data_IF_467194706636
#
_entry.id   IF_467194706636
#
_cell.length_a   1.000
_cell.length_b   1.000
_cell.length_c   1.000
_cell.angle_alpha   90.00
_cell.angle_beta   90.00
_cell.angle_gamma   90.00
#
_symmetry.space_group_name_H-M   'P 1'
#
loop_
_entity.id
_entity.type
_entity.pdbx_description
1 polymer ?
#
# COMPACT_ATOMS: atom_id res chain seq x y z
N UNK A 1 67.94 -40.88 27.21
CA UNK A 1 67.29 -39.41 28.11
C UNK A 1 67.22 -38.49 27.47
N UNK A 2 66.71 -37.90 26.85
CA UNK A 2 66.18 -36.60 26.70
C UNK A 2 65.09 -36.13 25.33
N UNK A 3 64.21 -36.60 25.85
CA UNK A 3 63.24 -36.30 24.78
C UNK A 3 62.03 -35.64 25.62
N UNK A 4 62.02 -34.67 26.49
CA UNK A 4 60.69 -33.98 27.33
C UNK A 4 60.69 -32.48 27.11
N UNK A 5 61.35 -32.11 26.10
CA UNK A 5 61.89 -30.72 26.12
C UNK A 5 60.79 -29.70 25.18
N UNK A 6 60.04 -30.78 24.27
CA UNK A 6 59.56 -29.95 23.03
C UNK A 6 57.52 -30.24 23.14
N UNK A 7 56.44 -30.43 24.16
CA UNK A 7 55.39 -30.89 23.84
C UNK A 7 54.64 -29.47 25.04
N UNK A 8 55.38 -28.22 25.30
CA UNK A 8 54.06 -27.18 26.21
C UNK A 8 54.64 -26.35 25.13
N UNK A 9 54.19 -26.18 23.99
CA UNK A 9 54.09 -24.90 23.22
C UNK A 9 52.83 -25.03 21.61
N UNK A 10 51.67 -25.61 22.25
CA UNK A 10 50.65 -25.43 21.29
C UNK A 10 49.17 -25.17 22.34
N UNK A 11 48.43 -24.33 22.64
CA UNK A 11 47.15 -23.82 22.43
C UNK A 11 46.84 -22.83 23.13
N UNK A 12 47.38 -21.40 22.08
CA UNK A 12 46.69 -20.35 22.37
C UNK A 12 45.76 -19.98 21.34
N UNK A 13 45.20 -20.86 20.15
CA UNK A 13 44.66 -20.34 19.09
C UNK A 13 43.24 -20.38 19.00
N UNK A 14 42.48 -20.27 20.07
CA UNK A 14 40.92 -20.75 20.75
C UNK A 14 40.27 -19.53 21.24
N UNK A 15 41.39 -18.76 21.95
CA UNK A 15 40.55 -17.24 22.05
C UNK A 15 41.02 -16.01 21.52
N UNK A 16 41.84 -16.28 20.59
CA UNK A 16 42.02 -15.31 19.73
C UNK A 16 40.72 -15.22 18.59
N UNK A 17 40.21 -16.03 18.20
CA UNK A 17 39.03 -16.09 17.12
C UNK A 17 37.72 -16.15 18.17
N UNK A 18 37.55 -15.95 19.11
CA UNK A 18 36.76 -15.65 19.98
C UNK A 18 36.64 -14.20 19.84
N UNK A 19 37.46 -13.28 20.42
CA UNK A 19 37.95 -12.02 20.54
C UNK A 19 37.53 -11.06 19.17
N UNK A 20 37.60 -12.21 18.15
CA UNK A 20 38.04 -11.10 16.78
C UNK A 20 35.92 -11.30 16.64
N UNK A 21 35.04 -12.51 16.64
CA UNK A 21 34.06 -12.39 16.42
C UNK A 21 33.16 -11.62 17.36
N UNK A 22 33.24 -11.29 18.52
CA UNK A 22 32.71 -10.79 19.19
C UNK A 22 32.49 -8.60 18.74
N UNK A 23 34.21 -8.55 18.58
CA UNK A 23 34.86 -7.18 17.97
C UNK A 23 33.58 -7.46 16.82
N UNK A 24 34.03 -8.41 15.59
CA UNK A 24 33.01 -7.86 14.26
C UNK A 24 31.55 -7.97 14.74
N UNK A 25 30.61 -8.30 15.62
CA UNK A 25 29.60 -8.09 15.79
C UNK A 25 29.14 -6.45 16.71
N UNK A 26 30.48 -6.59 17.51
CA UNK A 26 29.97 -5.30 17.69
C UNK A 26 29.91 -3.61 16.57
N UNK A 27 31.05 -3.86 15.43
CA UNK A 27 31.23 -3.23 14.84
C UNK A 27 29.95 -3.42 13.59
N UNK A 28 29.41 -4.41 13.46
CA UNK A 28 28.36 -4.98 12.85
C UNK A 28 26.85 -3.82 13.25
N UNK A 29 26.84 -4.29 14.65
CA UNK A 29 25.64 -3.40 15.23
C UNK A 29 25.65 -1.74 15.56
N UNK A 30 26.91 -1.32 15.26
CA UNK A 30 26.88 -0.07 15.18
C UNK A 30 26.96 0.62 13.88
N UNK A 31 27.14 -0.11 12.72
CA UNK A 31 26.84 -0.01 11.78
C UNK A 31 25.51 -0.10 11.36
N UNK A 32 24.84 -1.08 11.93
CA UNK A 32 23.79 -1.20 11.78
C UNK A 32 22.58 0.13 12.08
N UNK A 33 23.03 0.02 13.47
CA UNK A 33 22.34 1.58 14.46
C UNK A 33 22.50 2.59 13.77
N UNK A 34 23.77 2.90 12.87
CA UNK A 34 24.65 3.98 12.17
C UNK A 34 23.34 4.84 11.25
N UNK A 35 23.30 3.36 10.18
CA UNK A 35 22.80 3.36 9.26
C UNK A 35 21.04 3.67 9.61
N UNK A 36 20.59 3.09 10.31
CA UNK A 36 18.93 3.39 11.03
C UNK A 36 19.14 4.61 11.58
N UNK A 37 20.25 5.63 12.20
CA UNK A 37 20.03 7.03 12.44
C UNK A 37 20.52 7.72 11.39
N UNK A 38 20.87 7.33 9.80
CA UNK A 38 21.23 8.00 8.78
C UNK A 38 20.04 8.16 8.28
N UNK A 39 19.43 6.58 8.21
CA UNK A 39 17.95 6.51 7.64
C UNK A 39 16.76 7.13 8.10
N UNK A 40 16.75 7.65 9.10
CA UNK A 40 15.65 8.44 10.05
C UNK A 40 15.91 9.78 9.79
N UNK A 41 17.16 10.47 9.47
CA UNK A 41 17.27 11.52 8.58
C UNK A 41 16.35 12.22 7.48
N UNK A 42 17.08 11.20 6.40
CA UNK A 42 16.88 10.60 5.15
C UNK A 42 15.11 10.61 5.09
N UNK A 43 14.51 9.30 5.69
CA UNK A 43 13.25 9.06 5.18
C UNK A 43 11.92 9.55 5.24
N UNK A 44 12.16 10.75 6.68
CA UNK A 44 11.00 11.50 6.74
C UNK A 44 10.68 12.54 6.22
N UNK A 45 11.58 13.07 5.81
CA UNK A 45 11.59 14.21 4.95
C UNK A 45 11.25 14.15 3.18
N UNK A 46 11.37 13.23 2.54
CA UNK A 46 11.03 13.11 1.55
C UNK A 46 9.39 12.15 1.34
N UNK A 47 9.31 11.22 2.16
CA UNK A 47 8.17 10.16 2.15
C UNK A 47 6.79 11.41 2.27
N UNK A 48 7.44 12.23 3.37
CA UNK A 48 6.14 12.96 4.12
C UNK A 48 6.01 14.09 2.98
N UNK A 49 6.54 14.88 2.00
CA UNK A 49 6.67 15.83 1.11
C UNK A 49 5.75 14.95 -0.51
N UNK A 50 5.97 13.69 -0.74
CA UNK A 50 5.42 12.73 -1.47
C UNK A 50 4.08 12.51 -0.80
N UNK A 51 3.98 12.46 0.31
CA UNK A 51 2.55 11.96 0.63
C UNK A 51 1.86 13.57 0.67
N UNK A 52 1.95 14.44 1.45
CA UNK A 52 1.41 16.01 1.16
C UNK A 52 0.94 15.98 -0.73
N UNK A 53 1.46 16.05 -0.96
CA UNK A 53 1.64 16.10 -2.82
C UNK A 53 0.60 15.03 -3.48
N UNK A 54 0.09 13.91 -3.01
CA UNK A 54 -0.37 13.15 -3.49
C UNK A 54 -2.22 12.91 -2.72
N UNK A 55 -2.05 14.18 -1.14
CA UNK A 55 -3.08 14.56 -0.28
C UNK A 55 -3.68 15.54 -1.38
N UNK A 56 -3.01 16.65 -1.65
CA UNK A 56 -3.39 17.72 -2.00
C UNK A 56 -3.84 17.64 -3.43
N UNK A 57 -3.38 16.64 -4.14
CA UNK A 57 -3.52 16.41 -5.61
C UNK A 57 -4.90 15.34 -5.42
N UNK A 58 -5.24 14.85 -4.51
CA UNK A 58 -6.38 13.52 -4.48
C UNK A 58 -7.51 15.03 -3.93
N UNK A 59 -7.40 16.10 -3.04
CA UNK A 59 -8.47 16.95 -2.76
C UNK A 59 -8.73 17.79 -3.69
N UNK A 60 -7.90 18.02 -4.89
CA UNK A 60 -7.63 19.08 -6.34
C UNK A 60 -8.76 18.08 -6.78
N UNK A 61 -8.73 16.71 -6.91
CA UNK A 61 -9.76 16.08 -7.83
C UNK A 61 -10.52 15.53 -7.39
N UNK A 62 -11.08 15.70 -6.12
CA UNK A 62 -12.06 15.35 -5.09
C UNK A 62 -13.10 16.53 -5.59
N UNK A 63 -12.17 17.62 -5.53
CA UNK A 63 -13.48 19.59 -5.64
C UNK A 63 -13.61 19.48 -7.10
N UNK A 64 -12.83 18.85 -8.12
CA UNK A 64 -13.52 18.83 -9.65
C UNK A 64 -14.16 18.28 -10.08
N UNK A 65 -14.16 17.18 -9.48
CA UNK A 65 -15.56 15.94 -9.26
C UNK A 65 -16.64 16.87 -8.39
N UNK A 66 -16.86 17.28 -7.78
CA UNK A 66 -18.00 17.76 -7.18
C UNK A 66 -18.76 19.10 -7.72
N UNK A 67 -17.63 19.66 -8.64
CA UNK A 67 -17.89 20.92 -9.40
C UNK A 67 -18.90 20.56 -10.79
N UNK A 68 -17.90 19.14 -11.36
CA UNK A 68 -18.90 18.62 -12.67
C UNK A 68 -19.88 17.97 -12.03
N UNK A 69 -20.32 17.76 -11.12
CA UNK A 69 -21.30 16.84 -10.62
C UNK A 69 -22.77 17.77 -10.31
N UNK A 70 -22.11 18.99 -10.00
CA UNK A 70 -22.99 20.18 -9.52
C UNK A 70 -23.46 20.68 -11.30
N UNK A 71 -22.37 20.57 -12.17
CA UNK A 71 -22.30 21.53 -13.46
C UNK A 71 -23.60 20.47 -14.28
N UNK A 72 -23.10 18.75 -14.33
CA UNK A 72 -24.35 17.91 -14.89
C UNK A 72 -25.49 18.01 -14.30
N UNK A 73 -25.57 18.49 -13.08
CA UNK A 73 -26.95 18.54 -12.35
C UNK A 73 -27.84 19.53 -12.88
N UNK A 74 -27.04 21.11 -12.75
CA UNK A 74 -27.62 21.86 -13.45
C UNK A 74 -27.78 21.74 -15.29
N UNK A 75 -26.88 20.85 -16.34
CA UNK A 75 -27.49 20.88 -17.23
C UNK A 75 -28.08 19.94 -17.62
N UNK A 76 -28.40 18.85 -17.19
CA UNK A 76 -29.63 17.79 -16.54
C UNK A 76 -30.98 18.84 -16.06
N UNK A 77 -30.93 19.46 -15.29
CA UNK A 77 -31.61 19.93 -14.56
C UNK A 77 -33.23 20.23 -14.97
N UNK A 78 -34.66 19.82 -14.69
CA UNK A 78 -35.60 20.17 -15.18
C UNK A 78 -36.01 20.95 -16.09
N UNK A 79 -35.75 22.65 -15.18
CA UNK A 79 -36.16 23.75 -15.95
C UNK A 79 -35.87 23.86 -17.21
N UNK A 80 -34.81 23.59 -17.41
CA UNK A 80 -33.39 23.90 -18.63
C UNK A 80 -34.29 23.04 -20.19
N UNK A 81 -34.34 21.62 -19.31
CA UNK A 81 -35.30 20.07 -20.26
C UNK A 81 -36.29 21.14 -20.57
N UNK A 82 -37.30 21.81 -19.21
CA UNK A 82 -38.86 22.43 -20.17
C UNK A 82 -38.69 23.71 -20.74
N UNK A 83 -37.72 24.70 -20.46
CA UNK A 83 -37.28 25.56 -21.53
C UNK A 83 -36.96 25.18 -22.76
N UNK A 84 -36.32 24.10 -23.31
CA UNK A 84 -35.88 23.85 -24.13
C UNK A 84 -36.74 22.89 -24.85
N UNK A 85 -37.57 22.12 -24.10
CA UNK A 85 -39.06 21.35 -25.07
C UNK A 85 -40.05 23.24 -25.31
N UNK A 86 -40.54 23.90 -24.49
CA UNK A 86 -40.76 25.35 -24.75
C UNK A 86 -40.18 25.51 -26.40
N UNK A 87 -39.05 26.20 -26.37
CA UNK A 87 -38.26 26.51 -27.48
C UNK A 87 -38.61 25.47 -29.02
N UNK A 88 -38.81 24.30 -28.52
CA UNK A 88 -38.51 23.14 -29.35
C UNK A 88 -40.34 23.87 -29.67
N UNK A 89 -41.24 23.67 -29.00
CA UNK A 89 -43.12 24.13 -29.75
C UNK A 89 -43.35 23.29 -28.71
N UNK A 90 -42.97 22.22 -27.95
CA UNK A 90 -43.79 20.98 -27.35
C UNK A 90 -44.45 22.01 -25.86
N UNK A 91 -45.71 21.98 -25.93
CA UNK A 91 -47.03 22.18 -24.89
C UNK A 91 -47.09 21.05 -23.66
N UNK A 92 -47.34 21.51 -22.47
CA UNK A 92 -47.74 20.74 -21.50
C UNK A 92 -48.90 20.19 -21.50
N UNK A 93 -48.63 18.42 -21.01
CA UNK A 93 -50.60 17.92 -22.05
C UNK A 93 -51.27 18.22 -20.62
N UNK A 94 -52.37 18.38 -20.98
CA UNK A 94 -53.26 18.61 -20.34
C UNK A 94 -54.39 17.59 -20.11
N UNK A 95 -54.83 16.94 -18.87
CA UNK A 95 -55.41 16.03 -18.36
C UNK A 95 -56.47 15.20 -19.67
N UNK A 96 -57.00 16.13 -20.49
CA UNK A 96 -57.29 15.33 -21.75
C UNK A 96 -56.61 15.08 -22.99
N UNK A 97 -55.52 15.47 -22.88
CA UNK A 97 -54.69 14.89 -24.03
C UNK A 97 -53.93 13.95 -23.56
N UNK A 98 -54.07 12.78 -22.47
CA UNK A 98 -53.46 12.02 -21.63
C UNK A 98 -54.15 10.49 -22.01
N UNK A 99 -53.49 9.60 -23.26
CA UNK A 99 -54.18 8.68 -23.08
C UNK A 99 -53.63 7.13 -22.21
N UNK A 100 -53.77 6.82 -21.91
CA UNK A 100 -53.56 5.78 -20.62
C UNK A 100 -53.54 4.17 -21.62
N UNK A 101 -52.47 3.82 -22.26
CA UNK A 101 -51.89 2.27 -22.40
C UNK A 101 -51.75 1.19 -21.92
N UNK A 102 -52.35 0.23 -21.93
CA UNK A 102 -52.50 -0.91 -21.34
C UNK A 102 -51.07 -1.51 -21.99
N UNK A 103 -49.67 -1.96 -21.10
CA UNK A 103 -48.65 -2.29 -21.31
C UNK A 103 -48.91 -3.83 -20.60
N UNK A 104 -49.20 -5.07 -21.38
CA UNK A 104 -48.82 -6.20 -20.84
C UNK A 104 -47.61 -6.47 -20.01
N UNK A 105 -47.30 -7.54 -18.51
CA UNK A 105 -46.36 -7.29 -18.04
C UNK A 105 -45.57 -6.52 -17.59
N UNK A 106 -45.82 -4.83 -17.56
CA UNK A 106 -45.27 -3.53 -17.18
C UNK A 106 -45.51 -4.38 -15.56
N UNK A 107 -44.59 -3.95 -15.04
CA UNK A 107 -44.23 -4.12 -13.22
C UNK A 107 -43.83 -2.63 -12.78
N UNK A 108 -44.26 -1.69 -12.18
CA UNK A 108 -43.57 -0.46 -11.96
C UNK A 108 -42.82 -0.34 -10.59
N UNK A 109 -42.91 -1.74 -9.80
CA UNK A 109 -41.75 -2.34 -9.10
C UNK A 109 -40.29 -3.13 -9.40
N UNK A 110 -40.21 -2.82 -11.00
CA UNK A 110 -38.98 -3.51 -11.37
C UNK A 110 -38.03 -2.79 -10.76
N UNK A 111 -37.22 -3.84 -10.35
CA UNK A 111 -35.59 -2.89 -9.57
C UNK A 111 -35.00 -2.31 -11.14
N UNK A 112 -33.90 -1.23 -10.90
CA UNK A 112 -33.43 -0.64 -12.01
C UNK A 112 -32.32 -1.33 -12.31
N UNK A 113 -32.91 -2.22 -13.69
CA UNK A 113 -31.33 -2.44 -13.90
C UNK A 113 -30.06 -2.07 -13.99
N UNK A 114 -29.98 -2.92 -12.91
CA UNK A 114 -27.88 -2.18 -12.37
C UNK A 114 -27.35 -2.80 -13.17
N UNK A 115 -26.83 -2.07 -14.57
CA UNK A 115 -25.72 -2.30 -15.00
C UNK A 115 -24.28 -2.51 -14.11
N UNK A 116 -23.66 -3.56 -13.71
CA UNK A 116 -23.15 -4.25 -13.13
C UNK A 116 -21.48 -3.60 -13.99
N UNK A 117 -21.15 -2.38 -13.19
CA UNK A 117 -19.90 -2.10 -13.69
C UNK A 117 -19.01 -3.02 -12.81
N UNK A 118 -18.15 -3.84 -13.85
CA UNK A 118 -17.96 -5.04 -13.68
C UNK A 118 -16.66 -4.37 -12.75
N UNK A 119 -16.14 -4.47 -11.92
CA UNK A 119 -15.04 -3.65 -11.29
C UNK A 119 -14.25 -4.56 -11.43
N UNK A 120 -13.27 -4.99 -12.36
CA UNK A 120 -12.17 -5.95 -12.83
C UNK A 120 -11.07 -5.44 -11.83
N UNK A 121 -11.12 -6.00 -10.59
CA UNK A 121 -10.03 -5.46 -9.43
C UNK A 121 -8.93 -6.76 -10.02
N UNK A 122 -8.17 -6.74 -10.91
CA UNK A 122 -6.77 -7.10 -11.22
C UNK A 122 -6.55 -7.71 -9.35
N UNK A 123 -6.15 -8.48 -8.83
CA UNK A 123 -5.42 -8.47 -7.40
C UNK A 123 -4.40 -8.06 -7.87
N UNK A 124 -3.72 -7.03 -7.28
CA UNK A 124 -2.60 -7.11 -7.56
C UNK A 124 -1.76 -8.37 -6.47
N UNK A 125 -0.71 -8.56 -7.22
CA UNK A 125 0.01 -9.82 -6.07
C UNK A 125 0.00 -8.96 -5.11
N UNK A 126 -0.31 -8.92 -3.82
CA UNK A 126 -0.18 -8.75 -2.43
C UNK A 126 1.40 -9.34 -2.27
N UNK A 127 2.14 -7.87 -2.15
CA UNK A 127 3.89 -8.14 -2.11
C UNK A 127 3.98 -8.19 -0.37
N UNK A 128 3.61 -9.62 0.16
CA UNK A 128 3.66 -9.92 1.43
C UNK A 128 4.90 -10.46 2.28
N UNK A 129 6.21 -9.48 1.07
CA UNK A 129 7.48 -9.68 1.73
C UNK A 129 7.65 -8.17 3.04
N UNK A 130 7.16 -8.57 3.98
CA UNK A 130 7.37 -7.80 5.13
C UNK A 130 8.49 -7.34 5.64
N UNK A 131 9.00 -6.09 5.80
CA UNK A 131 10.46 -5.75 6.43
C UNK A 131 10.23 -6.84 7.69
N UNK A 132 9.20 -7.10 8.40
CA UNK A 132 9.94 -8.19 9.47
C UNK A 132 9.73 -9.47 9.57
N UNK A 133 9.47 -9.84 7.96
CA UNK A 133 9.86 -11.13 7.51
C UNK A 133 11.57 -11.10 7.06
N UNK A 134 11.89 -10.50 6.88
CA UNK A 134 13.26 -9.88 5.99
C UNK A 134 14.09 -9.90 7.26
N UNK A 135 13.62 -9.39 8.68
CA UNK A 135 14.28 -9.45 10.17
C UNK A 135 14.48 -10.71 10.16
N UNK A 136 13.28 -11.19 10.17
CA UNK A 136 12.95 -12.13 11.31
C UNK A 136 14.16 -13.37 10.58
N UNK A 137 13.92 -13.32 9.32
CA UNK A 137 15.26 -14.41 8.64
C UNK A 137 16.38 -13.68 8.37
N UNK A 138 16.66 -12.53 9.22
CA UNK A 138 18.12 -11.91 9.23
C UNK A 138 18.91 -12.58 10.79
N UNK A 139 17.54 -12.34 11.77
CA UNK A 139 17.89 -13.25 13.13
C UNK A 139 18.04 -14.33 12.57
N UNK A 140 17.64 -15.34 12.22
CA UNK A 140 17.55 -16.54 12.39
C UNK A 140 18.91 -16.90 11.35
N UNK A 141 19.54 -16.28 10.68
CA UNK A 141 20.98 -16.43 9.88
C UNK A 141 21.45 -16.16 10.99
N UNK A 142 21.51 -15.26 12.00
CA UNK A 142 22.53 -14.83 12.83
C UNK A 142 22.68 -15.74 14.18
N UNK A 143 21.23 -16.29 14.45
CA UNK A 143 21.04 -17.46 15.47
C UNK A 143 21.63 -18.58 14.84
N UNK A 144 21.92 -19.13 13.73
CA UNK A 144 22.62 -20.44 13.29
C UNK A 144 24.00 -20.25 13.34
N UNK A 145 24.86 -18.82 13.09
CA UNK A 145 25.86 -18.26 12.79
C UNK A 145 26.89 -19.06 14.84
N UNK A 146 25.33 -18.47 15.44
CA UNK A 146 25.69 -18.66 16.66
C UNK A 146 25.98 -19.99 17.06
N UNK A 147 24.99 -20.36 16.96
CA UNK A 147 25.19 -22.30 17.34
C UNK A 147 25.95 -23.14 17.15
N UNK A 148 26.41 -22.66 15.44
CA UNK A 148 27.48 -23.52 14.75
C UNK A 148 28.73 -22.98 15.30
N UNK A 149 28.96 -21.89 16.51
CA UNK A 149 30.28 -21.87 17.50
C UNK A 149 29.57 -22.59 18.84
N UNK A 150 28.66 -22.75 19.35
CA UNK A 150 27.99 -23.67 20.30
C UNK A 150 28.43 -25.35 20.64
N UNK A 151 28.37 -25.85 19.13
CA UNK A 151 27.95 -27.45 18.63
C UNK A 151 29.09 -28.17 18.53
N UNK A 152 30.37 -27.72 19.06
CA UNK A 152 31.79 -28.29 19.07
C UNK A 152 32.24 -29.17 20.40
N UNK A 153 31.90 -29.97 20.74
CA UNK A 153 32.44 -30.35 21.88
C UNK A 153 32.79 -31.95 21.32
#
# INVERSE_FOLDING_TARGET
MNQIQHALRDNQWWFQKQAVALAGLGVFIAIVIGALYLAQSASVSTLGRQLENLITKRNQLEQTNEQLRADISQLRSVPRLLARAEELGFVKATEDQIEYLYVPGYNPNRPPATTAIVDSTTKLPVYDESFVGWVQQQWDNLVKQFSGFSGGS
#
